data_IF_967065393050
#
_entry.id   IF_967065393050
#
_cell.length_a   1.000
_cell.length_b   1.000
_cell.length_c   1.000
_cell.angle_alpha   90.00
_cell.angle_beta   90.00
_cell.angle_gamma   90.00
#
_symmetry.space_group_name_H-M   'P 1'
#
loop_
_entity.id
_entity.type
_entity.pdbx_description
1 polymer ?
#
# COMPACT_ATOMS: atom_id res chain seq x y z
N UNK A 1 -17.79 -71.49 37.10
CA UNK A 1 -18.22 -71.42 36.01
C UNK A 1 -17.95 -69.87 35.75
N UNK A 2 -16.35 -69.25 35.69
CA UNK A 2 -15.85 -68.07 35.82
C UNK A 2 -15.42 -67.48 34.42
N UNK A 3 -16.12 -66.69 33.82
CA UNK A 3 -17.11 -65.97 32.70
C UNK A 3 -15.74 -64.84 32.78
N UNK A 4 -14.51 -64.77 31.44
CA UNK A 4 -13.51 -64.19 31.55
C UNK A 4 -13.88 -63.10 30.38
N UNK A 5 -14.00 -61.43 30.68
CA UNK A 5 -14.90 -60.73 29.57
C UNK A 5 -13.51 -60.41 28.95
N UNK A 6 -13.62 -60.35 27.38
CA UNK A 6 -11.98 -60.07 26.64
C UNK A 6 -12.65 -58.53 26.36
N UNK A 7 -11.91 -57.30 26.83
CA UNK A 7 -11.72 -56.11 26.67
C UNK A 7 -10.63 -56.00 25.50
N UNK A 8 -11.41 -56.01 24.31
CA UNK A 8 -10.75 -55.59 22.97
C UNK A 8 -10.37 -54.14 22.84
N UNK A 9 -8.92 -53.34 23.17
CA UNK A 9 -8.99 -52.36 22.96
C UNK A 9 -8.46 -51.82 21.42
N UNK A 10 -9.43 -51.21 21.02
CA UNK A 10 -9.00 -50.84 19.64
C UNK A 10 -8.30 -49.55 19.78
N UNK A 11 -6.95 -49.94 18.92
CA UNK A 11 -5.80 -48.47 19.14
C UNK A 11 -6.17 -47.88 17.66
N UNK A 12 -6.87 -47.10 17.87
CA UNK A 12 -6.36 -45.66 16.26
C UNK A 12 -5.65 -45.19 16.30
N UNK A 13 -5.06 -45.58 15.21
CA UNK A 13 -3.37 -45.05 14.66
C UNK A 13 -4.19 -43.66 14.08
N UNK A 14 -3.88 -42.66 14.13
CA UNK A 14 -4.02 -41.11 13.90
C UNK A 14 -2.34 -41.43 12.91
N UNK A 15 -2.92 -41.56 11.45
CA UNK A 15 -1.89 -41.19 10.48
C UNK A 15 -1.59 -39.93 9.85
N UNK A 16 -1.47 -39.26 10.99
CA UNK A 16 -1.13 -37.61 10.38
C UNK A 16 0.00 -37.47 9.32
N UNK A 17 -0.67 -37.31 8.04
CA UNK A 17 0.84 -37.25 6.90
C UNK A 17 1.46 -35.93 7.07
N UNK A 18 2.60 -35.95 8.31
CA UNK A 18 3.85 -34.63 7.98
C UNK A 18 4.70 -35.12 6.81
N UNK A 19 4.83 -33.90 5.69
CA UNK A 19 5.25 -34.37 4.61
C UNK A 19 6.89 -33.16 5.45
N UNK A 20 7.38 -34.36 5.68
CA UNK A 20 8.95 -33.59 6.00
C UNK A 20 9.70 -33.69 4.51
N UNK A 21 9.87 -32.26 4.25
CA UNK A 21 10.99 -32.06 3.37
C UNK A 21 12.67 -31.82 4.24
N UNK A 22 13.73 -32.47 4.20
CA UNK A 22 14.21 -32.57 4.32
C UNK A 22 15.33 -32.23 3.34
N UNK A 23 16.28 -31.02 3.64
CA UNK A 23 17.84 -30.25 3.25
C UNK A 23 18.75 -31.40 3.72
N UNK A 24 19.63 -31.41 2.94
CA UNK A 24 20.97 -31.82 2.88
C UNK A 24 21.48 -32.84 3.97
N UNK A 25 20.96 -33.97 4.04
CA UNK A 25 21.46 -34.82 5.01
C UNK A 25 21.24 -34.29 6.27
N UNK A 26 20.34 -33.52 7.17
CA UNK A 26 19.91 -32.85 8.41
C UNK A 26 18.57 -34.14 8.20
N UNK A 27 18.40 -34.13 9.71
CA UNK A 27 17.19 -35.03 9.75
C UNK A 27 16.34 -34.22 10.37
N UNK A 28 16.59 -32.69 10.37
CA UNK A 28 15.62 -31.86 10.78
C UNK A 28 14.77 -31.14 10.06
N UNK A 29 13.29 -31.43 10.22
CA UNK A 29 12.59 -30.80 9.73
C UNK A 29 12.22 -29.41 9.05
N UNK A 30 12.56 -28.75 8.04
CA UNK A 30 12.42 -27.76 7.34
C UNK A 30 11.14 -27.40 6.79
N UNK A 31 10.67 -26.41 7.67
CA UNK A 31 9.34 -25.75 7.53
C UNK A 31 9.57 -24.69 6.96
N UNK A 32 9.10 -25.41 5.80
CA UNK A 32 8.84 -23.98 4.16
C UNK A 32 8.05 -22.75 4.66
N UNK A 33 8.53 -21.78 5.48
CA UNK A 33 7.93 -20.71 5.43
C UNK A 33 7.26 -19.89 4.35
N UNK A 34 6.11 -20.39 4.06
CA UNK A 34 5.76 -19.41 2.53
C UNK A 34 5.50 -17.70 2.92
N UNK A 35 7.08 -16.91 2.42
CA UNK A 35 7.23 -15.94 2.74
C UNK A 35 5.77 -15.10 2.25
N UNK A 36 5.04 -14.23 3.12
CA UNK A 36 3.95 -13.67 2.36
C UNK A 36 4.67 -12.36 2.23
N UNK A 37 4.90 -12.31 0.92
CA UNK A 37 5.48 -10.76 -0.04
C UNK A 37 5.00 -9.44 -0.11
N UNK A 38 3.43 -9.61 0.06
CA UNK A 38 2.67 -8.17 0.45
C UNK A 38 3.03 -7.93 1.75
N UNK A 39 3.00 -8.73 2.95
CA UNK A 39 3.38 -8.30 4.48
C UNK A 39 4.57 -7.75 3.86
N UNK A 40 5.69 -8.72 3.91
CA UNK A 40 6.82 -8.04 3.52
C UNK A 40 7.30 -6.66 2.63
N UNK A 41 6.57 -6.68 2.14
CA UNK A 41 6.60 -5.44 1.31
C UNK A 41 6.31 -4.00 1.99
N UNK A 42 4.95 -4.11 2.71
CA UNK A 42 4.04 -3.11 3.62
C UNK A 42 5.26 -2.96 4.79
N UNK A 43 5.56 -3.76 5.13
CA UNK A 43 6.52 -3.44 6.45
C UNK A 43 7.76 -2.71 5.90
N UNK A 44 8.88 -2.99 4.69
CA UNK A 44 9.24 -2.14 4.06
C UNK A 44 8.60 -0.66 4.02
N UNK A 45 7.70 -0.54 3.05
CA UNK A 45 6.75 0.75 3.41
C UNK A 45 6.88 1.45 4.80
N UNK A 46 6.64 0.62 5.50
CA UNK A 46 6.69 1.04 6.87
C UNK A 46 7.67 1.98 7.97
N UNK A 47 8.86 1.52 7.25
CA UNK A 47 10.26 1.53 7.78
C UNK A 47 10.63 2.99 6.84
N UNK A 48 10.25 3.07 5.38
CA UNK A 48 10.88 3.91 4.21
C UNK A 48 10.05 5.37 4.95
N UNK A 49 8.60 4.69 5.28
CA UNK A 49 8.23 6.26 5.24
C UNK A 49 8.66 6.78 7.17
N UNK A 50 8.79 6.12 7.93
CA UNK A 50 9.56 6.24 9.35
C UNK A 50 10.90 7.18 8.78
N UNK A 51 11.77 6.29 7.96
CA UNK A 51 12.69 7.21 7.63
C UNK A 51 12.92 8.86 7.24
N UNK A 52 11.93 8.59 6.15
CA UNK A 52 11.69 10.00 5.56
C UNK A 52 11.07 11.04 6.43
N UNK A 53 10.65 10.69 7.71
CA UNK A 53 10.48 11.17 8.91
C UNK A 53 11.31 12.06 9.31
N UNK A 54 12.33 10.97 9.78
CA UNK A 54 14.06 11.51 9.91
C UNK A 54 14.96 12.42 9.33
N UNK A 55 14.05 12.61 7.29
CA UNK A 55 15.12 12.89 6.69
C UNK A 55 15.72 11.83 6.17
N UNK A 56 16.24 10.95 6.49
CA UNK A 56 17.11 9.93 6.18
C UNK A 56 16.77 9.29 4.64
N UNK A 57 16.57 10.05 3.74
CA UNK A 57 16.52 9.83 2.53
C UNK A 57 16.99 8.63 1.95
N UNK A 58 18.51 7.96 2.22
CA UNK A 58 19.08 7.02 1.50
C UNK A 58 18.14 5.75 2.14
N UNK A 59 17.77 5.43 2.99
CA UNK A 59 17.32 4.73 3.90
C UNK A 59 15.53 3.99 3.65
N UNK A 60 15.37 5.59 2.81
CA UNK A 60 13.49 5.17 2.79
C UNK A 60 13.58 4.65 1.26
N UNK A 61 14.72 5.66 0.60
CA UNK A 61 15.11 4.25 -0.91
C UNK A 61 15.15 3.38 -0.92
N UNK A 62 15.74 2.88 -0.05
CA UNK A 62 16.56 1.44 -0.41
C UNK A 62 15.31 0.94 0.38
N UNK A 63 14.62 0.92 1.41
CA UNK A 63 12.96 -0.22 1.86
C UNK A 63 12.09 0.22 0.76
N UNK A 64 12.10 1.21 -0.34
CA UNK A 64 10.85 1.20 -0.99
C UNK A 64 11.48 0.52 -2.27
N UNK A 65 12.32 0.11 -2.58
CA UNK A 65 13.09 -0.77 -3.55
C UNK A 65 12.54 -2.26 -3.07
N UNK A 66 13.44 -2.40 -2.20
CA UNK A 66 12.96 -3.70 -1.24
C UNK A 66 11.54 -3.87 -0.99
N UNK A 67 10.55 -2.82 -1.30
CA UNK A 67 9.62 -3.53 -0.83
C UNK A 67 8.81 -3.96 -2.28
N UNK A 68 9.36 -3.05 -3.90
CA UNK A 68 9.22 -3.23 -4.88
C UNK A 68 9.30 -4.75 -5.44
N UNK A 69 10.38 -4.76 -4.67
CA UNK A 69 10.93 -6.40 -5.31
C UNK A 69 10.72 -7.79 -4.35
N UNK A 70 9.69 -7.33 -3.34
CA UNK A 70 8.42 -8.26 -2.76
C UNK A 70 7.12 -8.21 -3.74
N UNK A 71 6.63 -7.44 -3.71
CA UNK A 71 5.36 -6.95 -4.84
C UNK A 71 5.27 -5.63 -5.56
N UNK A 72 5.86 -6.01 -6.39
CA UNK A 72 5.61 -4.80 -7.23
C UNK A 72 4.24 -4.92 -7.94
N UNK A 73 3.28 -5.23 -7.89
CA UNK A 73 2.40 -5.13 -8.09
C UNK A 73 1.43 -4.51 -7.12
N UNK A 74 1.75 -4.12 -6.01
CA UNK A 74 1.33 -3.36 -4.81
C UNK A 74 1.27 -2.17 -4.94
N UNK A 75 0.01 -1.66 -5.45
CA UNK A 75 -0.22 -0.03 -5.23
C UNK A 75 0.52 0.52 -4.81
N UNK A 76 0.30 0.36 -3.21
CA UNK A 76 1.06 1.11 -1.74
C UNK A 76 2.58 1.42 -1.86
N UNK A 77 3.33 0.20 -2.55
CA UNK A 77 4.94 0.30 -3.56
C UNK A 77 5.17 1.63 -4.25
N UNK A 78 4.10 1.73 -5.20
CA UNK A 78 4.03 2.86 -5.79
C UNK A 78 3.60 4.22 -5.65
N UNK A 79 2.69 4.00 -4.73
CA UNK A 79 2.29 5.12 -4.05
C UNK A 79 3.12 5.85 -2.77
N UNK A 80 4.18 5.04 -2.03
CA UNK A 80 4.91 5.44 -1.42
C UNK A 80 6.27 5.78 -1.81
N UNK A 81 6.82 5.12 -3.41
CA UNK A 81 7.75 5.64 -3.93
C UNK A 81 7.20 7.13 -4.24
N UNK A 82 5.92 7.33 -4.77
CA UNK A 82 5.46 8.88 -5.49
C UNK A 82 5.92 9.48 -4.16
N UNK A 83 5.53 9.60 -2.87
CA UNK A 83 5.73 10.30 -1.66
C UNK A 83 7.18 10.80 -1.50
N UNK A 84 7.98 9.55 -1.78
CA UNK A 84 9.33 9.60 -1.60
C UNK A 84 10.27 10.74 -2.86
N UNK A 85 9.81 10.57 -3.65
CA UNK A 85 10.00 11.11 -5.23
C UNK A 85 9.69 12.59 -4.56
N UNK A 86 8.35 13.22 -4.13
CA UNK A 86 8.07 14.15 -3.90
C UNK A 86 8.87 14.93 -2.41
N UNK A 87 9.39 14.29 -1.48
CA UNK A 87 10.50 15.04 -0.40
C UNK A 87 12.10 14.95 -0.92
N UNK A 88 12.08 14.32 -2.17
CA UNK A 88 13.51 14.77 -2.54
C UNK A 88 13.55 15.29 -4.06
N UNK A 89 12.74 16.15 -4.54
CA UNK A 89 12.30 16.97 -5.40
C UNK A 89 12.43 16.52 -6.68
N UNK A 90 12.05 15.34 -6.77
CA UNK A 90 11.54 14.64 -7.79
C UNK A 90 10.56 14.70 -8.87
N UNK A 91 10.00 15.70 -9.34
CA UNK A 91 8.51 15.61 -9.82
C UNK A 91 8.25 14.88 -10.67
N UNK A 92 9.03 14.41 -11.76
CA UNK A 92 8.86 13.82 -13.20
C UNK A 92 8.92 12.35 -12.46
N UNK A 93 9.54 11.94 -11.32
CA UNK A 93 9.42 10.16 -11.20
C UNK A 93 8.22 10.29 -10.19
N UNK A 94 7.81 11.30 -9.41
CA UNK A 94 7.11 11.35 -8.62
C UNK A 94 5.29 10.87 -9.61
N UNK A 95 5.08 11.89 -10.61
CA UNK A 95 4.03 11.68 -11.42
C UNK A 95 4.18 10.28 -12.34
N UNK A 96 5.02 9.69 -12.48
CA UNK A 96 5.38 8.27 -12.98
C UNK A 96 4.92 6.84 -12.15
N UNK A 97 5.09 7.69 -10.70
CA UNK A 97 4.81 6.65 -9.68
C UNK A 97 3.45 6.77 -9.13
N UNK A 98 2.98 8.16 -9.05
CA UNK A 98 1.16 8.20 -9.02
C UNK A 98 0.62 7.27 -10.00
N UNK A 99 0.95 7.54 -11.11
CA UNK A 99 0.13 6.71 -12.41
C UNK A 99 0.36 5.26 -12.19
N UNK A 100 1.68 4.78 -12.16
CA UNK A 100 1.63 3.05 -12.00
C UNK A 100 0.61 3.16 -10.67
N UNK A 101 0.59 3.25 -9.45
CA UNK A 101 -0.28 3.16 -8.71
C UNK A 101 -1.86 3.27 -8.85
N UNK A 102 -2.20 4.24 -9.63
CA UNK A 102 -2.96 4.47 -10.16
C UNK A 102 -4.15 3.21 -11.70
N UNK A 103 -3.04 3.18 -12.15
CA UNK A 103 -2.93 2.06 -13.05
C UNK A 103 -3.22 0.51 -12.27
N UNK A 104 -2.41 0.05 -11.25
CA UNK A 104 -2.86 -1.16 -10.69
C UNK A 104 -4.48 -1.26 -9.99
N UNK A 105 -4.24 -0.06 -9.37
CA UNK A 105 -5.54 0.73 -8.75
C UNK A 105 -6.24 1.99 -8.71
N UNK A 106 -7.34 1.98 -10.03
CA UNK A 106 -7.60 3.10 -10.44
C UNK A 106 -8.50 4.20 -9.57
N UNK A 107 -9.46 3.17 -8.90
CA UNK A 107 -10.20 4.19 -7.75
C UNK A 107 -9.83 3.98 -6.47
N UNK A 108 -8.72 4.08 -5.92
CA UNK A 108 -8.09 3.97 -4.69
C UNK A 108 -7.97 6.13 -4.42
N UNK A 109 -9.23 6.23 -3.26
CA UNK A 109 -9.06 7.36 -3.46
C UNK A 109 -8.10 8.02 -2.72
N UNK A 110 -7.64 7.59 -2.09
CA UNK A 110 -6.44 7.74 -1.55
C UNK A 110 -5.32 8.41 -2.26
N UNK A 111 -4.83 7.36 -3.10
CA UNK A 111 -3.73 7.61 -4.05
C UNK A 111 -4.11 9.10 -5.64
N UNK A 112 -5.36 8.51 -5.36
CA UNK A 112 -6.27 10.04 -6.14
C UNK A 112 -6.43 11.50 -5.78
N UNK A 113 -6.69 11.40 -4.37
CA UNK A 113 -6.55 12.72 -3.64
C UNK A 113 -5.39 13.25 -3.37
N UNK A 114 -3.84 11.94 -3.08
CA UNK A 114 -2.91 12.65 -3.16
C UNK A 114 -2.07 12.97 -4.24
N UNK A 115 -1.98 12.73 -5.21
CA UNK A 115 -1.59 12.84 -6.55
C UNK A 115 -2.75 13.99 -7.12
N UNK A 116 -3.75 14.10 -6.99
CA UNK A 116 -4.44 15.58 -6.86
C UNK A 116 -3.45 17.04 -6.10
N UNK A 117 -3.45 16.40 -5.01
CA UNK A 117 -2.52 17.79 -4.31
C UNK A 117 -0.73 17.85 -4.63
N UNK A 118 -0.78 16.69 -5.33
CA UNK A 118 0.99 16.50 -6.05
C UNK A 118 0.72 17.51 -7.27
N UNK A 119 0.11 17.17 -8.00
CA UNK A 119 -0.45 17.92 -9.47
C UNK A 119 -0.73 19.10 -9.43
N UNK A 120 -1.16 19.75 -8.02
CA UNK A 120 -1.56 21.21 -7.60
C UNK A 120 -0.46 21.77 -7.42
N UNK A 121 0.54 21.28 -6.43
CA UNK A 121 1.34 21.79 -6.36
C UNK A 121 2.52 21.68 -7.10
N UNK A 122 2.96 21.20 -7.99
CA UNK A 122 3.57 21.29 -9.49
C UNK A 122 2.83 22.32 -10.99
N UNK A 123 1.73 23.08 -10.28
CA UNK A 123 0.80 24.11 -11.43
C UNK A 123 0.39 22.77 -12.55
N UNK A 124 -0.45 22.10 -12.16
CA UNK A 124 -1.08 20.94 -12.85
C UNK A 124 -2.49 21.08 -12.30
N UNK A 125 -3.19 23.00 -12.55
CA UNK A 125 -4.20 22.67 -11.97
C UNK A 125 -5.75 22.11 -12.69
N UNK A 126 -5.94 22.09 -13.80
CA UNK A 126 -6.47 21.12 -14.44
C UNK A 126 -6.89 19.75 -14.10
N UNK A 127 -5.56 18.98 -14.22
CA UNK A 127 -5.31 17.37 -13.84
C UNK A 127 -5.32 17.34 -11.89
N UNK A 128 -5.57 18.42 -11.14
CA UNK A 128 -5.61 18.59 -9.85
C UNK A 128 -7.02 18.11 -9.91
N UNK A 129 -7.49 18.82 -10.19
CA UNK A 129 -8.85 19.06 -10.00
C UNK A 129 -9.82 17.68 -10.43
N UNK A 130 -9.13 17.05 -11.36
CA UNK A 130 -9.95 15.98 -12.06
C UNK A 130 -9.72 14.83 -11.12
N UNK A 131 -8.58 14.17 -10.71
CA UNK A 131 -8.29 13.56 -9.89
C UNK A 131 -8.38 13.66 -8.24
N UNK A 132 -8.91 14.75 -7.50
CA UNK A 132 -9.62 15.35 -6.46
C UNK A 132 -10.85 14.97 -6.45
N UNK A 133 -11.78 15.11 -7.99
CA UNK A 133 -12.98 15.10 -8.09
C UNK A 133 -13.02 13.22 -8.38
N UNK A 134 -12.52 12.87 -9.05
CA UNK A 134 -12.54 11.57 -8.86
C UNK A 134 -12.33 10.51 -7.25
N UNK A 135 -11.37 11.25 -6.54
CA UNK A 135 -11.37 10.91 -5.02
C UNK A 135 -13.02 10.70 -4.37
N UNK A 136 -13.26 12.43 -4.86
CA UNK A 136 -14.85 12.13 -4.10
C UNK A 136 -15.83 11.30 -4.54
N UNK A 137 -15.79 11.20 -6.24
CA UNK A 137 -16.81 10.48 -6.22
C UNK A 137 -16.60 8.90 -5.97
N UNK A 138 -15.76 8.14 -5.55
CA UNK A 138 -15.52 7.07 -4.87
C UNK A 138 -16.35 6.69 -3.45
N UNK A 139 -17.68 6.07 -3.54
CA UNK A 139 -18.67 6.04 -2.57
C UNK A 139 -18.43 5.43 -1.43
N UNK A 140 -17.11 4.70 -1.32
CA UNK A 140 -16.61 4.15 0.24
C UNK A 140 -15.32 5.22 0.22
N UNK A 141 -15.30 6.65 -0.12
CA UNK A 141 -13.86 7.56 0.13
C UNK A 141 -14.60 8.30 1.52
N UNK A 142 -13.58 8.13 2.88
CA UNK A 142 -14.39 9.02 4.29
C UNK A 142 -13.81 9.88 4.31
N UNK A 143 -12.56 10.78 3.74
CA UNK A 143 -11.90 12.04 3.31
C UNK A 143 -12.84 12.63 2.25
N UNK A 144 -13.86 12.95 2.16
CA UNK A 144 -14.43 13.40 0.92
C UNK A 144 -14.17 14.88 1.48
N UNK A 145 -14.62 15.60 2.59
CA UNK A 145 -14.28 16.99 2.86
C UNK A 145 -13.05 17.63 3.08
N UNK A 146 -11.59 16.42 2.93
CA UNK A 146 -10.27 16.77 2.97
C UNK A 146 -10.01 17.58 1.37
N UNK A 147 -10.77 16.62 0.54
CA UNK A 147 -10.35 16.67 -1.00
C UNK A 147 -11.57 17.54 -1.70
N UNK A 148 -12.38 17.97 -1.23
CA UNK A 148 -13.15 19.44 -1.48
C UNK A 148 -12.41 20.54 -0.36
N UNK A 149 -11.47 20.53 0.60
CA UNK A 149 -10.39 21.48 0.89
C UNK A 149 -9.53 21.64 -0.10
N UNK A 150 -8.60 20.06 -0.39
CA UNK A 150 -7.74 20.51 -1.46
C UNK A 150 -7.79 21.19 -2.57
N UNK A 151 -9.59 20.92 -3.45
CA UNK A 151 -9.75 21.76 -4.30
C UNK A 151 -10.07 23.22 -4.19
N UNK A 152 -10.25 23.69 -3.05
CA UNK A 152 -10.41 24.89 -2.67
C UNK A 152 -9.25 25.47 -2.47
N UNK A 153 -8.45 24.90 -1.60
CA UNK A 153 -6.76 25.52 -1.77
C UNK A 153 -6.30 25.62 -2.73
N UNK A 154 -6.37 24.85 -3.89
CA UNK A 154 -5.55 24.79 -5.21
C UNK A 154 -6.43 25.84 -6.03
N UNK A 155 -7.45 26.05 -6.04
CA UNK A 155 -8.60 26.78 -6.78
C UNK A 155 -7.70 28.38 -6.75
N UNK A 156 -7.41 28.36 -5.13
CA UNK A 156 -6.93 29.57 -4.58
C UNK A 156 -5.61 30.47 -5.24
N UNK A 157 -5.03 29.36 -5.00
CA UNK A 157 -3.36 29.10 -5.50
C UNK A 157 -3.42 29.72 -7.12
N UNK A 158 -4.16 29.34 -8.11
CA UNK A 158 -4.14 29.47 -9.14
C UNK A 158 -5.37 31.05 -9.80
N UNK A 159 -6.12 31.81 -8.35
CA UNK A 159 -6.56 32.73 -8.67
C UNK A 159 -8.23 32.66 -9.52
N UNK A 160 -8.76 30.97 -9.22
CA UNK A 160 -9.86 30.66 -9.07
C UNK A 160 -10.98 30.97 -7.99
N UNK A 161 -11.35 31.93 -7.93
CA UNK A 161 -12.30 32.14 -6.77
C UNK A 161 -13.72 31.80 -6.44
N UNK A 162 -13.74 31.55 -8.04
CA UNK A 162 -15.28 31.09 -7.93
C UNK A 162 -15.62 30.05 -8.01
N UNK A 163 -14.50 28.73 -8.02
CA UNK A 163 -14.76 27.39 -7.74
C UNK A 163 -13.98 27.27 -6.52
N UNK A 164 -13.04 28.14 -6.24
CA UNK A 164 -12.83 27.87 -4.49
C UNK A 164 -13.72 28.24 -3.62
N UNK A 165 -14.88 29.57 -3.82
CA UNK A 165 -15.96 29.35 -2.80
C UNK A 165 -16.42 27.78 -2.92
N UNK A 166 -17.42 28.10 -4.09
CA UNK A 166 -18.12 26.66 -4.79
C UNK A 166 -17.82 24.99 -3.68
N UNK A 167 -16.40 25.10 -3.83
CA UNK A 167 -15.45 23.70 -3.44
C UNK A 167 -15.87 23.88 -1.80
N UNK A 168 -15.35 25.60 -0.95
CA UNK A 168 -15.73 25.51 0.50
C UNK A 168 -17.00 25.03 0.95
N UNK A 169 -18.08 25.05 -0.02
CA UNK A 169 -19.60 25.05 0.46
C UNK A 169 -19.93 23.22 0.26
N UNK A 170 -19.25 22.94 -0.52
CA UNK A 170 -19.72 21.23 -0.13
C UNK A 170 -19.19 20.50 0.87
#
# INVERSE_FOLDING_TARGET
>A
MRSILAITVSAFALTGCVTENSYDGSDRPVVEKKINNTGAARTRIALALQYLKTGNNSQAKYNLERAADFAPDLPEVHYSLAYYYQQVDEPDLADKAYQRALKIAPNDPNTLNNYGVFLCGIGKYDRAAEELLKAIAVPSYIRVAESYENLALCAIEFDDFENAEKYLKS
#
